data_IF_518119996623
#
_entry.id   IF_518119996623
#
_cell.length_a   1.000
_cell.length_b   1.000
_cell.length_c   1.000
_cell.angle_alpha   90.00
_cell.angle_beta   90.00
_cell.angle_gamma   90.00
#
_symmetry.space_group_name_H-M   'P 1'
#
loop_
_entity.id
_entity.type
_entity.pdbx_description
1 polymer ?
#
# COMPACT_ATOMS: atom_id res chain seq x y z
N UNK A 1 7.98 -4.84 11.85
CA UNK A 1 7.84 -4.05 10.74
C UNK A 1 8.36 -2.94 10.65
N UNK A 2 9.34 -2.84 9.74
CA UNK A 2 10.72 -1.63 9.41
C UNK A 2 10.59 0.04 9.47
N UNK A 3 10.61 0.81 9.87
CA UNK A 3 10.71 2.05 9.50
C UNK A 3 12.07 2.75 8.63
N UNK A 4 11.82 3.03 7.68
CA UNK A 4 12.86 3.91 7.20
C UNK A 4 12.72 5.24 6.25
N UNK A 5 13.45 5.54 6.39
CA UNK A 5 13.18 7.51 5.52
C UNK A 5 12.96 7.10 4.38
N UNK A 6 12.24 7.66 3.70
CA UNK A 6 12.13 8.06 2.29
C UNK A 6 13.04 8.16 1.32
N UNK A 7 14.06 9.00 1.72
CA UNK A 7 15.13 8.81 0.94
C UNK A 7 16.47 8.07 1.34
N UNK A 8 16.24 7.61 2.39
CA UNK A 8 17.17 6.11 2.48
C UNK A 8 16.85 5.13 1.12
N UNK A 9 15.66 4.85 1.57
CA UNK A 9 14.72 3.83 0.62
C UNK A 9 15.06 4.37 -1.26
N UNK A 10 15.36 5.41 -1.54
CA UNK A 10 15.54 5.81 -2.53
C UNK A 10 16.90 4.88 -2.93
N UNK A 11 17.85 5.47 -1.99
CA UNK A 11 19.06 5.01 -2.27
C UNK A 11 19.69 3.61 -2.47
N UNK A 12 18.95 3.24 -1.53
CA UNK A 12 18.86 1.38 -1.52
C UNK A 12 17.52 0.81 -2.43
N UNK A 13 16.67 1.43 -3.12
CA UNK A 13 15.65 0.62 -3.59
C UNK A 13 15.19 -0.44 -4.06
N UNK A 14 16.83 -0.77 -4.65
CA UNK A 14 16.68 -2.68 -4.86
C UNK A 14 17.06 -3.48 -3.95
N UNK A 15 17.87 -3.88 -2.73
CA UNK A 15 17.82 -4.04 -1.96
C UNK A 15 16.51 -3.95 -1.00
N UNK A 16 15.79 -3.04 -0.98
CA UNK A 16 14.59 -2.71 0.17
C UNK A 16 13.38 -3.83 -1.17
N UNK A 17 13.55 -3.32 -2.03
CA UNK A 17 12.60 -4.27 -2.93
C UNK A 17 12.78 -5.80 -2.82
N UNK A 18 13.84 -6.56 -2.67
CA UNK A 18 14.09 -7.79 -2.46
C UNK A 18 14.14 -8.20 -1.09
N UNK A 19 14.16 -7.29 -0.19
CA UNK A 19 13.41 -7.74 1.35
C UNK A 19 12.26 -7.56 1.07
N UNK A 20 11.20 -6.73 0.72
CA UNK A 20 9.62 -6.83 0.26
C UNK A 20 9.29 -8.06 -0.19
N UNK A 21 9.82 -8.21 -1.50
CA UNK A 21 9.38 -9.42 -2.34
C UNK A 21 9.47 -11.08 -1.79
N UNK A 22 10.63 -10.53 -1.18
CA UNK A 22 11.53 -12.30 -0.94
C UNK A 22 11.20 -13.01 0.38
N UNK A 23 11.47 -11.72 1.43
CA UNK A 23 11.24 -12.23 3.08
C UNK A 23 10.09 -11.62 3.07
N UNK A 24 9.53 -10.67 2.28
CA UNK A 24 8.11 -10.74 2.69
C UNK A 24 7.99 -9.84 4.21
N UNK A 25 8.93 -8.56 4.31
CA UNK A 25 9.26 -7.87 5.07
C UNK A 25 8.65 -6.16 4.88
N UNK A 26 7.61 -5.93 5.77
CA UNK A 26 6.88 -4.79 5.40
C UNK A 26 7.90 -3.40 6.07
N UNK A 27 7.68 -2.43 5.19
CA UNK A 27 8.66 -1.21 5.43
C UNK A 27 7.63 -0.05 4.99
N UNK A 28 7.77 0.62 6.21
CA UNK A 28 7.04 1.69 6.53
C UNK A 28 8.10 2.99 6.18
N UNK A 29 7.53 3.43 5.22
CA UNK A 29 8.69 4.72 4.72
C UNK A 29 8.48 6.23 5.25
N UNK A 30 8.88 6.95 5.80
CA UNK A 30 9.34 8.33 6.73
C UNK A 30 9.45 9.43 5.74
N UNK A 31 8.25 10.61 6.12
CA UNK A 31 9.21 11.96 5.83
C UNK A 31 9.25 12.62 6.86
N UNK A 32 10.14 13.12 7.19
CA UNK A 32 10.13 14.18 8.22
C UNK A 32 9.84 13.57 9.45
N UNK A 33 10.03 12.47 9.68
CA UNK A 33 9.73 11.84 10.90
C UNK A 33 8.06 11.02 10.99
N UNK A 34 7.42 11.30 9.76
CA UNK A 34 6.22 11.07 9.63
C UNK A 34 5.90 10.01 8.76
N UNK A 35 4.95 8.66 8.71
CA UNK A 35 4.30 8.00 7.97
C UNK A 35 4.08 8.69 6.70
N UNK A 36 4.14 8.27 5.66
CA UNK A 36 3.49 8.58 4.61
C UNK A 36 3.24 7.69 3.35
N UNK A 37 4.05 6.16 3.70
CA UNK A 37 3.67 5.11 2.76
C UNK A 37 4.25 3.79 3.39
N UNK A 38 3.67 2.84 2.72
CA UNK A 38 4.39 1.54 3.12
C UNK A 38 4.68 0.75 1.79
N UNK A 39 6.07 -0.17 2.00
CA UNK A 39 5.94 -1.46 0.87
C UNK A 39 5.88 -2.66 1.61
N UNK A 40 5.12 -3.41 0.73
CA UNK A 40 4.31 -4.72 0.59
C UNK A 40 4.53 -5.24 -0.58
N UNK A 41 4.73 -7.01 0.12
CA UNK A 41 4.63 -7.83 -1.12
C UNK A 41 3.23 -7.89 -1.78
N UNK A 42 3.45 -8.07 -3.30
CA UNK A 42 1.84 -8.21 -3.87
C UNK A 42 0.89 -9.20 -2.91
N UNK A 43 1.87 -10.52 -2.44
CA UNK A 43 0.84 -11.30 -1.54
C UNK A 43 0.26 -10.64 -0.66
N UNK A 44 0.58 -9.25 0.30
CA UNK A 44 0.22 -8.97 1.44
C UNK A 44 -1.00 -8.11 0.88
N UNK A 45 -0.27 -7.43 -0.19
CA UNK A 45 -1.47 -6.57 -1.04
C UNK A 45 -2.98 -7.27 -0.96
N UNK A 46 -2.26 -8.57 -1.46
CA UNK A 46 -4.12 -9.65 -2.55
C UNK A 46 -4.70 -9.63 -0.64
N UNK A 47 -3.56 -9.95 0.37
CA UNK A 47 -4.37 -10.54 1.48
C UNK A 47 -5.26 -9.46 2.27
N UNK A 48 -4.66 -8.21 2.30
CA UNK A 48 -5.38 -6.76 2.42
C UNK A 48 -6.57 -6.82 1.54
N UNK A 49 -6.70 -6.97 0.70
CA UNK A 49 -7.84 -6.39 -0.24
C UNK A 49 -9.27 -7.83 0.09
N UNK A 50 -8.44 -9.10 0.09
CA UNK A 50 -9.24 -10.46 0.30
C UNK A 50 -9.82 -9.70 1.72
N UNK A 51 -9.32 -9.24 2.88
CA UNK A 51 -9.36 -8.89 4.11
C UNK A 51 -10.78 -7.55 4.17
N UNK A 52 -10.84 -6.65 3.28
CA UNK A 52 -11.52 -5.29 2.75
C UNK A 52 -12.66 -6.31 1.61
N UNK A 53 -12.52 -6.97 1.41
CA UNK A 53 -13.53 -7.34 0.28
C UNK A 53 -14.86 -8.65 1.50
N UNK A 54 -14.02 -8.78 2.48
CA UNK A 54 -14.83 -10.14 3.65
C UNK A 54 -15.49 -8.76 4.79
N UNK A 55 -14.91 -7.94 4.49
CA UNK A 55 -15.34 -6.89 5.68
C UNK A 55 -16.17 -6.10 5.07
N UNK A 56 -17.76 -5.92 5.80
CA UNK A 56 -18.63 -5.05 4.91
C UNK A 56 -18.51 -4.17 3.95
N UNK A 57 -18.15 -5.05 2.68
CA UNK A 57 -18.51 -4.22 1.74
C UNK A 57 -19.00 -3.20 0.92
N UNK A 58 -20.78 -3.56 1.54
CA UNK A 58 -21.56 -2.13 1.36
C UNK A 58 -21.23 -1.66 2.09
N UNK A 59 -20.97 -1.14 3.29
CA UNK A 59 -20.78 -0.23 4.17
C UNK A 59 -19.73 0.37 3.72
N UNK A 60 -18.50 0.38 3.14
CA UNK A 60 -17.32 0.36 2.99
C UNK A 60 -17.52 1.48 1.87
N UNK A 61 -18.35 0.80 0.95
CA UNK A 61 -18.48 1.18 -0.56
C UNK A 61 -19.94 2.73 -0.43
N UNK A 62 -20.48 2.05 0.54
CA UNK A 62 -21.35 3.75 0.80
C UNK A 62 -20.34 4.74 1.31
N UNK A 63 -19.69 4.37 2.70
CA UNK A 63 -18.84 5.21 3.00
C UNK A 63 -18.05 6.23 1.76
N UNK A 64 -17.43 5.64 1.26
CA UNK A 64 -16.56 5.81 0.10
C UNK A 64 -16.92 6.92 -1.06
N UNK A 65 -18.57 6.33 -1.27
CA UNK A 65 -18.87 7.14 -2.06
C UNK A 65 -19.77 8.31 -1.77
N UNK A 66 -20.17 8.52 -0.34
CA UNK A 66 -20.51 9.63 0.14
C UNK A 66 -19.24 10.08 0.52
N UNK A 67 -18.37 10.10 0.66
CA UNK A 67 -17.03 10.98 0.81
C UNK A 67 -16.77 11.41 -0.56
N UNK A 68 -17.27 11.06 -1.64
CA UNK A 68 -16.54 11.34 -3.30
C UNK A 68 -15.23 10.70 -3.65
N UNK A 69 -14.71 9.46 -2.76
CA UNK A 69 -13.54 8.88 -2.61
C UNK A 69 -13.75 7.81 -4.26
N UNK A 70 -12.67 8.28 -4.98
CA UNK A 70 -12.54 7.47 -6.26
C UNK A 70 -12.64 6.00 -5.90
N UNK A 71 -13.01 5.02 -6.80
CA UNK A 71 -12.96 3.62 -6.66
C UNK A 71 -11.53 3.01 -7.05
N UNK A 72 -11.30 1.62 -6.10
CA UNK A 72 -10.29 1.19 -6.40
C UNK A 72 -9.66 1.45 -7.98
N UNK A 73 -10.49 0.99 -8.59
CA UNK A 73 -10.05 0.36 -9.80
C UNK A 73 -9.56 1.47 -10.54
N UNK A 74 -10.01 2.87 -10.86
CA UNK A 74 -10.24 4.12 -11.21
C UNK A 74 -8.53 4.76 -10.54
N UNK A 75 -8.00 3.93 -9.75
CA UNK A 75 -6.94 4.62 -9.17
C UNK A 75 -5.88 3.95 -9.62
N UNK A 76 -6.14 2.36 -9.59
CA UNK A 76 -4.95 1.30 -10.72
C UNK A 76 -4.79 2.40 -11.88
N UNK A 77 -5.90 2.42 -12.53
CA UNK A 77 -5.65 2.97 -14.18
C UNK A 77 -5.23 4.05 -14.28
N UNK A 78 -5.23 5.44 -13.60
CA UNK A 78 -4.99 6.81 -13.14
C UNK A 78 -3.37 6.73 -12.79
N UNK A 79 -2.68 5.32 -12.00
CA UNK A 79 -1.59 5.35 -11.55
C UNK A 79 -0.89 4.37 -12.59
N UNK A 80 -1.38 3.99 -13.79
CA UNK A 80 -0.93 3.12 -15.18
C UNK A 80 -0.69 1.53 -14.03
N UNK A 81 -1.59 1.09 -13.19
CA UNK A 81 -1.27 -0.09 -12.42
C UNK A 81 -2.24 -1.29 -12.91
N UNK A 82 -2.32 -1.22 -14.18
CA UNK A 82 -3.63 -2.18 -14.63
C UNK A 82 -2.30 -3.50 -15.16
#
# INVERSE_FOLDING_TARGET
MTRLAASAVRDTFGDTLNRVAFKGERIVLERHGKPVAALVSVEDLELLEDLEDRLDVEAVRAAREEAGIVPYEEIRRKAGLS
#
